data_IF_500939603535
#
_entry.id   IF_500939603535
#
_cell.length_a   1.000
_cell.length_b   1.000
_cell.length_c   1.000
_cell.angle_alpha   90.00
_cell.angle_beta   90.00
_cell.angle_gamma   90.00
#
_symmetry.space_group_name_H-M   'P 1'
#
loop_
_entity.id
_entity.type
_entity.pdbx_description
1 polymer ?
#
# COMPACT_ATOMS: atom_id res chain seq x y z
N UNK A 1 1.16 6.78 -8.72
CA UNK A 1 -0.64 5.90 -8.40
C UNK A 1 -1.39 7.06 -8.74
N UNK A 2 -1.43 6.13 -9.83
CA UNK A 2 -2.33 7.74 -10.89
C UNK A 2 -2.95 8.20 -10.40
N UNK A 3 -4.16 7.96 -9.98
CA UNK A 3 -5.60 8.25 -9.12
C UNK A 3 -4.97 9.71 -8.02
N UNK A 4 -3.94 8.85 -7.10
CA UNK A 4 -3.64 9.84 -6.65
C UNK A 4 -2.91 11.07 -6.97
N UNK A 5 -2.30 10.92 -8.35
CA UNK A 5 -1.70 11.87 -9.14
C UNK A 5 -2.08 12.47 -9.24
N UNK A 6 -3.15 12.38 -9.88
CA UNK A 6 -4.30 13.31 -10.78
C UNK A 6 -5.19 13.91 -9.24
N UNK A 7 -5.55 13.31 -8.11
CA UNK A 7 -5.94 14.49 -7.10
C UNK A 7 -5.68 14.90 -6.52
N UNK A 8 -3.67 14.92 -6.40
CA UNK A 8 -3.38 16.16 -5.59
C UNK A 8 -3.16 15.98 -4.21
N UNK A 9 -3.28 15.05 -2.88
CA UNK A 9 -3.76 14.84 -1.83
C UNK A 9 -2.93 16.02 -0.86
N UNK A 10 -3.59 16.84 0.08
CA UNK A 10 -2.95 17.68 0.61
C UNK A 10 -2.53 16.78 2.23
N UNK A 11 -3.29 15.63 2.14
CA UNK A 11 -2.69 14.42 3.37
C UNK A 11 -2.79 13.01 2.33
N UNK A 12 -2.17 12.24 3.25
CA UNK A 12 -2.14 11.09 2.76
C UNK A 12 -2.64 10.05 4.15
N UNK A 13 -3.93 9.56 4.38
CA UNK A 13 -4.02 8.62 4.94
C UNK A 13 -4.53 7.27 4.74
N UNK A 14 -3.71 6.54 6.07
CA UNK A 14 -3.84 4.88 5.35
C UNK A 14 -4.66 4.28 6.22
N UNK A 15 -6.16 3.71 6.27
CA UNK A 15 -6.20 2.54 7.65
C UNK A 15 -5.45 0.96 7.19
N UNK A 16 -4.82 1.01 7.99
CA UNK A 16 -3.37 -0.10 7.61
C UNK A 16 -4.01 -1.42 8.23
N UNK A 17 -4.43 -2.04 7.61
CA UNK A 17 -4.57 -3.25 7.74
C UNK A 17 -3.86 -4.28 7.36
N UNK A 18 -3.37 -5.35 7.92
CA UNK A 18 -2.38 -6.88 7.81
C UNK A 18 -2.81 -7.39 7.84
N UNK A 19 -3.92 -7.70 7.66
CA UNK A 19 -4.68 -9.38 7.65
C UNK A 19 -4.36 -9.86 5.88
N UNK A 20 -4.47 -9.15 5.09
CA UNK A 20 -3.68 -9.89 3.56
C UNK A 20 -2.76 -10.32 4.22
N UNK A 21 -2.23 -10.46 5.00
CA UNK A 21 -0.65 -11.28 5.24
C UNK A 21 -0.90 -12.84 4.70
N UNK A 22 0.16 -13.71 4.43
CA UNK A 22 0.15 -14.84 3.97
C UNK A 22 -0.32 -16.21 4.76
N UNK A 23 -0.19 -15.41 6.59
CA UNK A 23 -0.43 -16.03 7.86
C UNK A 23 -1.53 -15.79 8.58
N UNK A 24 -2.43 -14.78 8.12
CA UNK A 24 -3.45 -14.40 8.29
C UNK A 24 -4.55 -15.52 8.29
N UNK A 25 -5.23 -16.11 9.43
CA UNK A 25 -6.27 -16.98 9.77
C UNK A 25 -7.74 -16.22 8.60
N UNK A 26 -7.78 -14.99 8.47
CA UNK A 26 -9.25 -14.90 8.05
C UNK A 26 -9.22 -14.56 6.29
N UNK A 27 -8.03 -13.62 6.47
CA UNK A 27 -8.10 -13.25 4.70
C UNK A 27 -7.66 -14.25 3.63
N UNK A 28 -7.08 -15.07 3.66
CA UNK A 28 -6.54 -16.08 2.68
C UNK A 28 -5.95 -15.45 1.71
N UNK A 29 -5.08 -14.52 2.15
CA UNK A 29 -3.99 -13.80 0.70
C UNK A 29 -2.86 -14.59 0.75
N UNK A 30 -1.67 -13.21 0.30
CA UNK A 30 -0.73 -13.96 0.07
C UNK A 30 0.01 -12.52 0.33
N UNK A 31 -0.17 -11.59 0.68
CA UNK A 31 0.82 -10.83 0.71
C UNK A 31 2.11 -10.99 2.12
N UNK A 32 3.33 -10.42 1.97
CA UNK A 32 4.38 -10.76 2.84
C UNK A 32 4.82 -9.53 3.66
N UNK A 33 5.93 -9.41 4.09
CA UNK A 33 5.64 -8.37 4.87
C UNK A 33 6.78 -7.14 4.16
N UNK A 34 7.28 -7.69 3.23
CA UNK A 34 8.12 -7.04 1.90
C UNK A 34 7.01 -6.63 0.66
N UNK A 35 6.05 -7.06 0.81
CA UNK A 35 5.06 -7.16 0.02
C UNK A 35 4.27 -5.36 0.29
N UNK A 36 3.84 -5.06 2.28
CA UNK A 36 3.76 -3.97 2.95
C UNK A 36 4.48 -3.18 2.90
N UNK A 37 5.56 -3.37 2.86
CA UNK A 37 6.58 -2.49 2.67
C UNK A 37 6.94 -1.72 1.18
N UNK A 38 6.64 -2.37 0.19
CA UNK A 38 6.34 -1.93 -1.58
C UNK A 38 4.90 -1.51 -1.54
N UNK A 39 4.17 -1.07 -0.80
CA UNK A 39 3.11 -0.65 -0.42
C UNK A 39 3.22 1.08 0.11
N UNK A 40 3.38 0.68 0.91
CA UNK A 40 3.96 1.86 1.91
C UNK A 40 5.13 2.82 1.11
N UNK A 41 5.99 2.07 0.46
CA UNK A 41 7.26 2.92 -0.20
C UNK A 41 6.40 3.64 -1.21
N UNK A 42 5.73 3.36 -1.97
CA UNK A 42 4.27 4.10 -3.12
C UNK A 42 3.47 5.17 -2.62
N UNK A 43 3.01 5.21 -1.17
CA UNK A 43 2.07 5.87 -1.08
C UNK A 43 2.73 6.92 0.46
N UNK A 44 4.24 6.39 0.78
CA UNK A 44 5.12 7.51 1.19
C UNK A 44 5.70 8.32 -0.10
N UNK A 45 5.67 8.04 -1.44
CA UNK A 45 6.21 8.91 -2.82
C UNK A 45 5.01 9.41 -2.96
N UNK A 46 3.94 9.14 -2.89
CA UNK A 46 2.66 9.99 -2.96
C UNK A 46 2.71 11.46 -2.51
N UNK A 47 2.77 11.15 -1.00
CA UNK A 47 3.19 11.82 0.38
C UNK A 47 3.61 13.22 -0.20
N UNK A 48 5.00 12.77 -0.67
CA UNK A 48 6.42 13.34 -0.97
C UNK A 48 6.00 14.54 -1.89
N UNK A 49 5.41 13.80 -3.07
CA UNK A 49 4.72 14.41 -4.22
C UNK A 49 3.85 15.47 -4.08
N UNK A 50 3.01 15.11 -3.26
CA UNK A 50 1.44 15.75 -3.18
C UNK A 50 1.39 16.65 -2.07
N UNK A 51 1.54 15.68 -0.90
CA UNK A 51 1.12 16.66 0.47
C UNK A 51 1.96 16.91 1.37
N UNK A 52 3.68 17.49 0.58
CA UNK A 52 4.72 17.70 1.62
C UNK A 52 4.98 16.65 2.72
N UNK A 53 5.17 15.47 2.38
CA UNK A 53 5.06 14.59 2.98
C UNK A 53 4.18 14.20 4.48
N UNK A 54 3.23 14.82 4.57
CA UNK A 54 2.16 14.52 5.28
C UNK A 54 1.68 13.17 4.79
N UNK A 55 1.73 12.35 5.80
CA UNK A 55 1.07 10.60 5.88
C UNK A 55 1.01 10.61 7.20
N UNK A 56 0.01 9.64 7.67
CA UNK A 56 -0.22 8.84 8.43
C UNK A 56 -0.96 7.65 8.28
N UNK A 57 -0.47 6.67 9.01
CA UNK A 57 -0.56 4.99 8.94
C UNK A 57 -1.72 5.08 10.50
N UNK A 58 -3.05 4.34 10.47
CA UNK A 58 -3.89 4.07 11.35
C UNK A 58 -3.44 2.73 11.15
N UNK A 59 -3.66 2.03 12.46
CA UNK A 59 -3.48 0.36 12.41
C UNK A 59 -5.53 -0.07 12.33
N UNK A 60 -5.33 -0.81 11.72
CA UNK A 60 -6.19 -2.08 11.62
C UNK A 60 -6.24 -3.34 12.24
N UNK A 61 -6.99 -4.12 11.35
CA UNK A 61 -6.60 -5.53 11.55
C UNK A 61 -5.84 -5.99 11.25
N UNK A 62 -5.25 -7.82 11.38
CA UNK A 62 -4.11 -8.16 11.63
C UNK A 62 -4.45 -9.46 12.81
N UNK A 63 -4.40 -10.23 12.63
CA UNK A 63 -4.47 -11.17 13.37
C UNK A 63 -3.42 -12.79 13.79
N UNK A 64 -2.54 -12.49 12.78
CA UNK A 64 -1.81 -13.00 12.98
C UNK A 64 -0.09 -12.01 13.87
N UNK A 65 -0.57 -12.56 15.35
CA UNK A 65 0.76 -11.42 16.29
C UNK A 65 2.07 -10.91 15.62
N UNK A 66 2.65 -12.38 15.03
CA UNK A 66 4.14 -11.95 14.30
C UNK A 66 3.80 -11.86 12.97
N UNK A 67 3.32 -12.03 12.21
CA UNK A 67 2.82 -11.16 10.76
C UNK A 67 2.82 -9.86 10.98
N UNK A 68 1.69 -9.75 11.73
CA UNK A 68 1.42 -7.99 12.30
C UNK A 68 3.05 -7.10 12.32
N UNK A 69 3.41 -8.21 13.71
CA UNK A 69 4.58 -7.14 13.95
C UNK A 69 5.68 -7.19 13.20
N UNK A 70 5.87 -8.26 12.14
CA UNK A 70 6.82 -7.86 10.92
C UNK A 70 6.31 -6.91 10.31
N UNK A 71 5.27 -6.53 9.88
CA UNK A 71 4.91 -5.91 8.62
C UNK A 71 4.61 -4.46 9.33
N UNK A 72 4.27 -4.24 9.84
CA UNK A 72 4.24 -3.09 10.80
C UNK A 72 5.76 -2.29 10.56
N UNK A 73 6.84 -3.28 11.20
CA UNK A 73 8.64 -2.83 11.26
C UNK A 73 8.45 -2.92 9.84
N UNK A 74 8.49 -3.78 8.87
CA UNK A 74 8.70 -3.43 7.09
C UNK A 74 8.10 -1.89 6.98
N UNK A 75 7.00 -1.65 7.32
CA UNK A 75 6.50 -0.04 6.74
C UNK A 75 6.93 1.35 7.90
N UNK A 76 7.73 0.78 9.00
CA UNK A 76 8.78 1.78 9.81
C UNK A 76 9.74 1.91 8.95
N UNK A 77 10.48 0.59 8.78
CA UNK A 77 11.29 1.03 7.98
C UNK A 77 11.85 1.85 6.71
N UNK A 78 10.36 1.76 6.23
CA UNK A 78 10.63 2.10 4.81
C UNK A 78 9.72 4.03 5.24
N UNK A 79 9.27 4.39 6.05
CA UNK A 79 8.92 5.58 6.57
C UNK A 79 10.48 5.92 7.11
N UNK A 80 11.61 5.46 6.96
CA UNK A 80 13.31 5.97 7.64
C UNK A 80 13.61 6.39 6.50
N UNK A 81 13.54 5.39 5.40
CA UNK A 81 13.87 5.77 4.12
C UNK A 81 13.33 6.89 3.06
N UNK A 82 12.62 7.80 3.69
CA UNK A 82 11.95 8.92 3.00
C UNK A 82 12.50 9.70 2.26
N UNK A 83 12.40 9.42 0.68
CA UNK A 83 13.36 10.32 -0.11
C UNK A 83 14.20 9.21 -0.93
N UNK A 84 14.33 7.87 -0.69
CA UNK A 84 14.81 7.10 -1.68
C UNK A 84 13.99 6.45 -2.48
N UNK A 85 14.74 6.07 -3.85
CA UNK A 85 13.77 5.47 -4.77
C UNK A 85 12.77 3.92 -3.68
N UNK A 86 11.59 3.84 -4.44
CA UNK A 86 10.90 3.07 -3.98
C UNK A 86 11.18 1.78 -4.16
N UNK A 87 10.56 0.88 -3.04
CA UNK A 87 11.10 -0.57 -3.26
C UNK A 87 10.66 -1.30 -4.60
N UNK A 88 11.29 -1.79 -5.70
CA UNK A 88 10.69 -2.72 -6.45
C UNK A 88 9.82 -3.45 -6.22
N UNK A 89 8.52 -3.22 -6.57
CA UNK A 89 7.42 -4.25 -6.95
C UNK A 89 7.28 -4.89 -7.95
N UNK A 90 7.47 -6.30 -7.67
CA UNK A 90 7.05 -7.29 -8.58
C UNK A 90 5.34 -7.52 -8.47
N UNK A 91 4.75 -6.67 -9.44
CA UNK A 91 3.75 -6.88 -9.17
C UNK A 91 3.44 -7.62 -10.47
N UNK A 92 2.94 -8.69 -10.11
CA UNK A 92 2.61 -9.37 -11.82
C UNK A 92 1.36 -11.07 -11.35
N UNK A 93 0.16 -10.68 -12.13
CA UNK A 93 -0.02 -11.82 -12.11
C UNK A 93 -1.50 -11.79 -13.18
N UNK A 94 -1.47 -12.65 -14.54
CA UNK A 94 -2.24 -12.30 -15.39
C UNK A 94 -3.68 -12.68 -15.00
N UNK A 95 -4.24 -13.45 -13.49
CA UNK A 95 -5.23 -13.75 -12.92
C UNK A 95 -5.90 -12.18 -13.15
N UNK A 96 -5.42 -11.49 -12.63
CA UNK A 96 -5.95 -10.27 -12.06
C UNK A 96 -6.59 -9.10 -13.05
N UNK A 97 -5.69 -9.02 -13.98
CA UNK A 97 -5.75 -8.11 -15.64
C UNK A 97 -7.57 -7.73 -15.41
N UNK A 98 -8.23 -9.24 -16.01
CA UNK A 98 -9.82 -8.45 -16.49
C UNK A 98 -10.34 -7.87 -15.09
N UNK A 99 -9.98 -7.49 -13.76
CA UNK A 99 -10.26 -7.14 -13.00
C UNK A 99 -9.96 -6.11 -12.80
N UNK A 100 -8.64 -5.20 -13.08
CA UNK A 100 -8.03 -4.00 -13.09
C UNK A 100 -9.06 -3.31 -14.33
N UNK A 101 -9.15 -4.37 -15.25
CA UNK A 101 -9.72 -3.27 -16.40
C UNK A 101 -10.74 -2.87 -16.09
N UNK A 102 -11.79 -3.70 -15.93
CA UNK A 102 -12.88 -3.48 -15.04
C UNK A 102 -13.13 -2.32 -14.02
N UNK A 103 -12.18 -2.23 -13.32
CA UNK A 103 -12.10 -1.06 -12.56
C UNK A 103 -11.58 0.41 -13.42
N UNK A 104 -10.54 0.42 -13.76
CA UNK A 104 -10.41 1.12 -14.90
C UNK A 104 -11.71 1.86 -15.71
N UNK A 105 -12.63 0.96 -16.67
CA UNK A 105 -13.46 1.20 -17.14
C UNK A 105 -14.75 1.85 -16.42
N UNK A 106 -14.80 1.97 -15.09
CA UNK A 106 -16.14 2.38 -14.30
C UNK A 106 -15.45 3.35 -13.99
N UNK A 107 -13.88 3.97 -13.06
CA UNK A 107 -13.01 4.94 -12.92
C UNK A 107 -12.99 6.14 -14.02
N UNK A 108 -12.99 5.76 -15.24
CA UNK A 108 -12.69 6.50 -16.14
C UNK A 108 -13.59 7.55 -16.58
N UNK A 109 -14.56 7.77 -15.99
CA UNK A 109 -15.87 8.67 -16.41
C UNK A 109 -15.44 9.78 -15.20
N UNK A 110 -14.97 9.70 -13.92
CA UNK A 110 -14.40 10.61 -12.90
C UNK A 110 -12.64 11.00 -12.53
N UNK A 111 -12.15 10.21 -13.55
CA UNK A 111 -10.55 10.24 -13.31
C UNK A 111 -9.90 10.96 -14.23
#
# INVERSE_FOLDING_TARGET
>A
VPVADKYQPEWVLISAGFDPHDRDPLAGMAVTENGFGAMASMLLDVAERHAGGKIAFLLEGGYDLKALKNSVACVFQEMKKVGERPMPVNAGGETIQPLIRTVLQVQERYW
#
